data_IF_127339198935
#
_entry.id   IF_127339198935
#
_cell.length_a   1.000
_cell.length_b   1.000
_cell.length_c   1.000
_cell.angle_alpha   90.00
_cell.angle_beta   90.00
_cell.angle_gamma   90.00
#
_symmetry.space_group_name_H-M   'P 1'
#
loop_
_entity.id
_entity.type
_entity.pdbx_description
1 polymer ?
#
# COMPACT_ATOMS: atom_id res chain seq x y z
N UNK A 1 4.91 -24.91 3.81
CA UNK A 1 4.83 -23.60 4.79
C UNK A 1 5.44 -22.48 4.10
N UNK A 2 5.07 -21.85 3.67
CA UNK A 2 5.69 -20.64 2.84
C UNK A 2 6.52 -19.78 4.13
N UNK A 3 7.65 -19.29 4.01
CA UNK A 3 8.33 -18.36 5.11
C UNK A 3 6.82 -17.08 5.08
N UNK A 4 7.30 -16.04 6.50
CA UNK A 4 6.21 -14.98 6.80
C UNK A 4 6.83 -13.72 5.18
N UNK A 5 8.19 -13.85 5.27
CA UNK A 5 8.43 -12.72 3.97
C UNK A 5 7.76 -13.39 2.51
N UNK A 6 7.78 -14.16 2.20
CA UNK A 6 6.85 -14.81 1.15
C UNK A 6 5.25 -14.77 1.26
N UNK A 7 4.83 -14.79 2.41
CA UNK A 7 3.41 -14.02 2.93
C UNK A 7 3.13 -12.93 2.63
N UNK A 8 4.23 -11.84 2.82
CA UNK A 8 3.98 -10.64 2.90
C UNK A 8 4.44 -10.29 1.23
N UNK A 9 5.19 -10.88 0.50
CA UNK A 9 5.17 -10.67 -1.04
C UNK A 9 3.92 -10.84 -1.19
N UNK A 10 3.29 -11.85 -1.63
CA UNK A 10 1.95 -11.94 -2.09
C UNK A 10 1.07 -11.04 -1.59
N UNK A 11 0.69 -11.07 -0.31
CA UNK A 11 0.24 -9.79 0.10
C UNK A 11 0.22 -8.87 -0.67
N UNK A 12 1.84 -8.23 -0.71
CA UNK A 12 2.15 -7.14 -1.76
C UNK A 12 1.72 -6.80 -2.72
N UNK A 13 2.24 -7.73 -3.93
CA UNK A 13 1.75 -8.33 -4.76
C UNK A 13 -0.10 -8.29 -5.41
N UNK A 14 -0.60 -9.15 -4.77
CA UNK A 14 -2.07 -9.49 -4.63
C UNK A 14 -2.80 -8.11 -5.04
N UNK A 15 -2.22 -7.08 -3.94
CA UNK A 15 -2.98 -5.86 -3.58
C UNK A 15 -2.42 -5.14 -4.76
N UNK A 16 -1.17 -4.76 -5.36
CA UNK A 16 -0.52 -4.25 -6.19
C UNK A 16 -1.44 -4.49 -7.32
N UNK A 17 -1.89 -5.86 -7.76
CA UNK A 17 -2.43 -5.92 -8.69
C UNK A 17 -4.42 -5.85 -8.34
N UNK A 18 -4.63 -5.58 -7.28
CA UNK A 18 -5.89 -5.44 -6.95
C UNK A 18 -5.82 -3.96 -7.19
N UNK A 19 -4.98 -2.77 -7.22
CA UNK A 19 -5.34 -1.63 -7.50
C UNK A 19 -5.13 -1.15 -8.59
N UNK A 20 -4.31 -1.60 -9.80
CA UNK A 20 -4.22 -1.22 -11.21
C UNK A 20 -5.99 -1.66 -11.82
N UNK A 21 -6.59 -2.70 -10.99
CA UNK A 21 -7.76 -3.05 -11.47
C UNK A 21 -8.80 -2.36 -10.89
N UNK A 22 -8.90 -1.98 -9.59
CA UNK A 22 -9.59 -0.81 -9.32
C UNK A 22 -9.28 0.92 -9.46
N UNK A 23 -8.10 0.98 -9.65
CA UNK A 23 -7.93 2.66 -11.19
C UNK A 23 -8.35 2.22 -11.89
N UNK A 24 -8.16 1.30 -12.75
CA UNK A 24 -8.68 1.12 -14.22
C UNK A 24 -10.70 1.13 -14.27
N UNK A 25 -10.97 0.81 -12.89
CA UNK A 25 -12.71 0.69 -12.71
C UNK A 25 -12.56 -0.62 -13.32
N UNK A 26 -11.96 -1.57 -13.72
CA UNK A 26 -12.07 -2.77 -13.97
C UNK A 26 -12.76 -3.77 -13.26
N UNK A 27 -14.38 -4.42 -13.35
CA UNK A 27 -14.33 -5.50 -12.35
C UNK A 27 -13.64 -7.08 -12.74
N UNK A 28 -13.66 -7.64 -11.48
CA UNK A 28 -12.41 -8.67 -11.23
C UNK A 28 -13.10 -9.78 -10.43
N UNK A 29 -12.32 -10.62 -10.01
CA UNK A 29 -12.06 -11.72 -9.66
C UNK A 29 -11.47 -12.16 -8.61
N UNK A 30 -11.20 -12.89 -7.59
CA UNK A 30 -10.14 -13.24 -7.01
C UNK A 30 -9.33 -14.32 -8.34
N UNK A 31 -9.47 -15.00 -9.26
CA UNK A 31 -9.19 -15.76 -9.85
C UNK A 31 -8.06 -14.81 -11.11
N UNK A 32 -8.65 -13.72 -11.25
CA UNK A 32 -8.37 -12.82 -12.47
C UNK A 32 -7.01 -11.92 -11.50
N UNK A 33 -6.62 -12.06 -10.46
CA UNK A 33 -5.65 -11.58 -9.47
C UNK A 33 -4.63 -12.77 -9.15
N UNK A 34 -5.24 -14.06 -9.33
CA UNK A 34 -4.33 -15.20 -9.15
C UNK A 34 -3.79 -15.42 -10.85
N UNK A 35 -4.37 -15.04 -12.00
CA UNK A 35 -3.83 -15.17 -13.21
C UNK A 35 -3.14 -14.56 -13.79
N UNK A 36 -3.20 -12.91 -13.24
CA UNK A 36 -1.93 -12.31 -13.56
C UNK A 36 -1.04 -12.15 -13.29
N UNK A 37 -0.70 -12.27 -11.86
CA UNK A 37 -0.10 -13.10 -11.50
C UNK A 37 1.01 -13.88 -11.89
N UNK A 38 0.36 -15.39 -11.64
CA UNK A 38 0.83 -16.21 -12.47
C UNK A 38 1.31 -16.08 -14.14
N UNK A 39 0.60 -14.99 -14.56
CA UNK A 39 1.27 -15.05 -16.03
C UNK A 39 2.53 -14.17 -15.91
N UNK A 40 3.12 -13.63 -15.32
CA UNK A 40 3.88 -13.29 -14.49
C UNK A 40 4.96 -13.92 -14.24
N UNK A 41 5.35 -15.18 -14.07
CA UNK A 41 5.40 -16.30 -13.77
C UNK A 41 6.22 -16.31 -12.34
N UNK A 42 4.89 -15.73 -11.29
CA UNK A 42 4.82 -16.19 -10.00
C UNK A 42 4.23 -16.76 -9.71
N UNK A 43 4.82 -17.90 -8.46
CA UNK A 43 4.22 -19.47 -7.96
C UNK A 43 3.69 -18.93 -6.72
N UNK A 44 2.25 -18.69 -7.10
CA UNK A 44 1.22 -18.46 -6.43
C UNK A 44 0.25 -18.93 -6.40
N UNK A 45 -0.22 -19.54 -5.24
CA UNK A 45 -1.83 -20.02 -5.56
C UNK A 45 -2.91 -19.80 -4.99
N UNK A 46 -4.04 -19.97 -5.91
CA UNK A 46 -4.94 -19.50 -5.73
C UNK A 46 -5.61 -18.93 -4.58
N UNK A 47 -5.93 -20.52 -3.85
CA UNK A 47 -6.00 -19.93 -2.23
C UNK A 47 -5.38 -18.90 -1.46
N UNK A 48 -4.18 -18.39 -1.55
CA UNK A 48 -3.54 -17.66 -1.36
C UNK A 48 -4.20 -16.11 -1.68
N UNK A 49 -4.23 -15.88 -2.52
CA UNK A 49 -4.53 -14.64 -2.97
C UNK A 49 -6.15 -14.47 -3.02
N UNK A 50 -6.86 -15.82 -3.07
CA UNK A 50 -8.47 -15.30 -2.63
C UNK A 50 -8.46 -15.24 -0.88
N UNK A 51 -7.72 -15.72 -0.19
CA UNK A 51 -7.67 -15.04 1.15
C UNK A 51 -7.55 -13.80 1.37
N UNK A 52 -6.02 -13.31 0.66
CA UNK A 52 -5.56 -11.67 0.70
C UNK A 52 -7.19 -10.83 0.31
N UNK A 53 -7.56 -11.45 -1.24
CA UNK A 53 -9.12 -10.06 -1.67
C UNK A 53 -10.02 -10.10 -0.82
N UNK A 54 -10.00 -11.28 -0.18
CA UNK A 54 -11.42 -11.23 0.41
C UNK A 54 -10.90 -10.53 1.98
N UNK A 55 -9.84 -10.43 2.60
CA UNK A 55 -9.42 -9.99 3.65
C UNK A 55 -9.44 -8.28 3.29
N UNK A 56 -9.07 -8.07 2.30
CA UNK A 56 -8.73 -6.98 1.69
C UNK A 56 -10.49 -6.24 1.71
N UNK A 57 -11.40 -6.97 1.07
CA UNK A 57 -12.56 -6.54 0.68
C UNK A 57 -13.32 -6.44 2.42
N UNK A 58 -13.10 -7.11 3.34
CA UNK A 58 -14.29 -7.43 4.69
C UNK A 58 -13.40 -6.22 5.64
N UNK A 59 -12.09 -5.53 5.50
CA UNK A 59 -11.16 -4.46 5.87
C UNK A 59 -12.28 -3.10 5.19
N UNK A 60 -12.48 -3.11 4.19
CA UNK A 60 -13.53 -1.75 3.78
C UNK A 60 -12.31 -1.35 2.65
N UNK A 61 -11.26 -1.66 2.58
CA UNK A 61 -10.37 -1.16 1.66
C UNK A 61 -11.05 -1.05 0.05
N UNK A 62 -11.67 -1.89 -0.34
CA UNK A 62 -12.64 -1.83 -1.53
C UNK A 62 -13.45 -1.06 -1.59
N UNK A 63 -14.48 -1.00 -0.59
CA UNK A 63 -15.43 -0.57 -0.59
C UNK A 63 -15.61 1.07 -0.55
N UNK A 64 -13.62 1.58 -0.19
CA UNK A 64 -13.68 3.33 -0.15
C UNK A 64 -13.58 3.51 -1.71
N UNK A 65 -12.75 2.44 -2.26
CA UNK A 65 -13.10 2.74 -4.35
C UNK A 65 -14.51 2.71 -4.38
N UNK A 66 -15.29 2.35 -3.84
CA UNK A 66 -16.84 1.87 -4.62
C UNK A 66 -17.28 0.58 -4.58
N UNK A 67 -16.37 -0.44 -4.50
CA UNK A 67 -16.45 -1.46 -5.04
C UNK A 67 -17.62 -2.47 -4.12
N UNK A 68 -18.33 -2.69 -5.14
CA UNK A 68 -19.32 -3.88 -4.10
C UNK A 68 -19.10 -5.52 -4.61
N UNK A 69 -20.14 -6.22 -3.61
CA UNK A 69 -19.78 -7.87 -3.96
C UNK A 69 -20.73 -8.08 -4.37
N UNK A 70 -20.60 -9.31 -5.42
CA UNK A 70 -21.59 -9.51 -5.52
C UNK A 70 -21.19 -10.97 -6.16
N UNK A 71 -22.48 -12.16 -5.82
CA UNK A 71 -21.91 -13.99 -5.78
C UNK A 71 -22.45 -13.90 -7.56
N UNK A 72 -21.62 -14.93 -8.22
CA UNK A 72 -21.37 -14.90 -9.70
C UNK A 72 -21.61 -16.47 -9.62
N UNK A 73 -22.14 -16.93 -10.66
CA UNK A 73 -22.06 -18.63 -11.12
C UNK A 73 -20.71 -18.81 -12.42
N UNK A 74 -19.72 -19.35 -11.93
CA UNK A 74 -18.66 -19.50 -12.90
C UNK A 74 -18.78 -21.13 -13.34
N UNK A 75 -18.42 -20.95 -14.89
CA UNK A 75 -18.61 -22.44 -15.19
C UNK A 75 -16.87 -23.74 -15.16
N UNK A 76 -17.40 -24.22 -14.59
CA UNK A 76 -15.70 -25.50 -14.61
C UNK A 76 -16.27 -26.38 -15.38
N UNK A 77 -15.01 -27.64 -15.72
CA UNK A 77 -14.84 -28.32 -16.57
C UNK A 77 -15.90 -29.73 -15.63
N UNK A 78 -16.10 -29.47 -14.19
CA UNK A 78 -16.44 -30.46 -13.53
C UNK A 78 -18.20 -29.97 -13.10
N UNK A 79 -18.56 -28.58 -13.71
CA UNK A 79 -20.21 -28.14 -13.50
C UNK A 79 -19.94 -26.63 -13.28
N UNK A 80 -20.79 -26.47 -12.22
CA UNK A 80 -20.91 -24.52 -12.64
C UNK A 80 -20.29 -24.62 -10.80
N UNK A 81 -19.39 -23.65 -10.27
CA UNK A 81 -18.79 -23.11 -9.12
C UNK A 81 -19.16 -21.91 -8.80
N UNK A 82 -19.31 -21.29 -7.74
CA UNK A 82 -19.70 -20.03 -6.82
C UNK A 82 -18.23 -19.08 -6.93
N UNK A 83 -18.57 -17.99 -7.71
CA UNK A 83 -17.07 -16.56 -7.51
C UNK A 83 -17.93 -15.53 -7.09
N UNK A 84 -16.93 -14.97 -6.09
CA UNK A 84 -16.90 -13.11 -5.61
C UNK A 84 -16.36 -12.53 -6.88
N UNK A 85 -18.01 -11.48 -7.29
CA UNK A 85 -17.23 -11.21 -8.44
C UNK A 85 -17.21 -9.24 -7.98
N UNK A 86 -15.83 -9.03 -7.84
CA UNK A 86 -15.90 -7.57 -7.17
C UNK A 86 -15.86 -6.25 -8.40
N UNK A 87 -16.66 -5.39 -8.23
CA UNK A 87 -17.04 -4.10 -9.47
C UNK A 87 -17.45 -2.73 -8.94
N UNK A 88 -17.20 -2.13 -9.69
CA UNK A 88 -17.86 -0.47 -9.24
C UNK A 88 -18.76 -0.85 -9.09
N UNK A 89 -19.69 0.22 -8.26
CA UNK A 89 -21.02 0.40 -7.78
C UNK A 89 -21.84 0.49 -8.98
N UNK A 90 -21.19 1.62 -9.87
CA UNK A 90 -21.77 1.76 -10.82
C UNK A 90 -22.05 1.35 -12.29
N UNK A 91 -20.98 -0.11 -12.38
CA UNK A 91 -21.01 -1.18 -13.31
C UNK A 91 -21.94 -2.47 -12.86
N UNK A 92 -22.89 -2.78 -14.33
CA UNK A 92 -23.62 -3.98 -14.05
C UNK A 92 -23.28 -5.17 -13.61
N UNK A 93 -23.78 -5.97 -13.07
CA UNK A 93 -22.86 -7.76 -13.11
C UNK A 93 -22.98 -8.36 -14.20
N UNK A 94 -23.71 -8.06 -15.12
CA UNK A 94 -23.50 -8.96 -16.29
C UNK A 94 -22.38 -7.94 -17.68
N UNK A 95 -21.87 -6.81 -17.13
CA UNK A 95 -20.75 -6.36 -18.32
C UNK A 95 -19.02 -7.05 -17.63
N UNK A 96 -19.23 -8.49 -16.89
CA UNK A 96 -18.14 -9.06 -16.65
C UNK A 96 -18.18 -10.28 -17.68
N UNK A 97 -17.20 -9.91 -18.30
CA UNK A 97 -16.78 -11.26 -19.38
C UNK A 97 -16.27 -12.67 -18.81
N UNK A 98 -16.94 -13.42 -19.35
CA UNK A 98 -16.43 -14.61 -18.78
C UNK A 98 -15.11 -15.16 -19.18
N UNK A 99 -14.57 -14.66 -19.68
CA UNK A 99 -13.13 -14.86 -20.68
C UNK A 99 -12.22 -15.45 -19.56
N UNK A 100 -12.14 -14.97 -18.77
CA UNK A 100 -11.21 -15.20 -17.80
C UNK A 100 -11.19 -16.48 -16.91
N UNK A 101 -12.33 -17.20 -17.07
CA UNK A 101 -12.61 -17.90 -15.82
C UNK A 101 -11.62 -19.56 -16.06
N UNK A 102 -10.76 -19.39 -16.61
CA UNK A 102 -9.91 -20.54 -17.19
C UNK A 102 -8.55 -20.57 -15.89
N UNK A 103 -8.46 -20.90 -14.66
CA UNK A 103 -7.17 -21.41 -14.55
C UNK A 103 -5.80 -21.32 -14.53
N UNK A 104 -5.34 -20.63 -14.86
CA UNK A 104 -3.98 -20.90 -15.12
C UNK A 104 -2.75 -21.74 -14.61
N UNK A 105 -2.31 -23.05 -14.90
CA UNK A 105 -1.87 -23.95 -14.03
C UNK A 105 -0.91 -24.17 -13.10
N UNK A 106 -0.57 -24.00 -12.25
CA UNK A 106 0.70 -23.89 -11.11
C UNK A 106 1.52 -23.79 -11.51
N UNK A 107 2.70 -22.73 -11.26
CA UNK A 107 4.39 -22.05 -12.44
C UNK A 107 5.09 -23.18 -11.87
N UNK A 108 5.41 -24.29 -13.09
CA UNK A 108 6.44 -24.92 -12.44
C UNK A 108 7.37 -24.52 -11.94
N UNK A 109 8.49 -25.16 -11.31
CA UNK A 109 9.98 -24.75 -10.55
C UNK A 109 10.64 -24.26 -10.79
N UNK A 110 10.84 -24.72 -12.08
CA UNK A 110 12.23 -23.97 -13.02
C UNK A 110 12.01 -23.11 -13.86
N UNK A 111 10.57 -22.57 -13.48
CA UNK A 111 10.16 -21.32 -13.96
C UNK A 111 9.75 -20.13 -13.39
N UNK A 112 9.63 -20.42 -12.30
CA UNK A 112 8.78 -19.66 -10.95
C UNK A 112 9.95 -18.92 -10.54
N UNK A 113 9.50 -17.77 -11.10
CA UNK A 113 10.46 -16.27 -10.54
C UNK A 113 10.35 -16.49 -8.30
N UNK A 114 11.52 -16.10 -7.90
CA UNK A 114 11.05 -15.77 -6.44
C UNK A 114 10.35 -14.50 -5.97
N UNK A 115 9.58 -14.70 -5.49
CA UNK A 115 8.97 -13.94 -4.61
C UNK A 115 9.09 -12.62 -4.16
N UNK A 116 10.10 -12.53 -3.62
CA UNK A 116 11.17 -11.58 -2.61
C UNK A 116 11.76 -10.37 -4.29
N UNK A 117 12.38 -11.36 -5.22
CA UNK A 117 12.68 -10.33 -6.43
C UNK A 117 11.61 -9.62 -7.07
N UNK A 118 10.48 -10.31 -6.60
CA UNK A 118 9.07 -9.44 -8.03
C UNK A 118 8.50 -8.46 -6.86
N UNK A 119 8.68 -8.38 -5.98
CA UNK A 119 8.44 -7.04 -4.97
C UNK A 119 9.16 -6.40 -5.65
N UNK A 120 8.67 -4.92 -5.99
CA UNK A 120 9.49 -3.85 -6.46
C UNK A 120 10.45 -3.50 -5.68
N UNK A 121 11.97 -3.32 -5.67
CA UNK A 121 12.52 -2.65 -4.69
C UNK A 121 12.45 -1.45 -4.54
N UNK A 122 11.62 -1.11 -3.66
CA UNK A 122 10.91 0.30 -2.73
C UNK A 122 9.70 1.09 -2.96
N UNK A 123 8.68 -0.05 -3.52
CA UNK A 123 6.97 0.18 -3.12
C UNK A 123 6.94 -0.03 -2.11
N UNK A 124 6.18 0.74 -1.39
CA UNK A 124 5.33 0.19 -0.17
C UNK A 124 3.97 -0.58 -0.56
N UNK A 125 4.13 -1.89 0.32
CA UNK A 125 2.45 -2.32 0.45
C UNK A 125 1.72 -1.32 0.43
N UNK A 126 0.81 -1.61 -0.21
CA UNK A 126 -0.55 -0.49 -0.81
C UNK A 126 -1.06 -0.36 0.60
N UNK A 127 -1.58 0.80 0.75
CA UNK A 127 -2.39 0.69 1.82
C UNK A 127 -3.62 0.32 2.31
N UNK A 128 -4.31 -0.74 1.25
CA UNK A 128 -5.26 -1.72 1.67
C UNK A 128 -4.02 -2.74 2.26
N UNK A 129 -2.74 -3.41 1.98
CA UNK A 129 -2.59 -4.35 2.49
C UNK A 129 -2.88 -4.61 3.87
N UNK A 130 -2.68 -3.20 5.03
CA UNK A 130 -2.78 -3.12 5.88
C UNK A 130 -4.25 -3.68 6.33
N UNK A 131 -5.03 -2.84 5.55
CA UNK A 131 -6.40 -3.49 5.90
C UNK A 131 -6.67 -5.19 5.74
N UNK A 132 -6.29 -5.75 4.67
CA UNK A 132 -6.42 -7.12 4.12
C UNK A 132 -5.70 -8.25 5.60
N UNK A 133 -4.67 -7.67 6.70
CA UNK A 133 -3.86 -8.13 7.90
C UNK A 133 -4.80 -7.90 8.84
N UNK A 134 -5.32 -6.78 9.10
CA UNK A 134 -6.41 -6.39 10.16
C UNK A 134 -7.97 -7.29 9.79
N UNK A 135 -8.41 -7.42 8.72
CA UNK A 135 -9.07 -8.51 8.24
C UNK A 135 -9.26 -9.81 8.55
N UNK A 136 -7.59 -10.30 8.50
CA UNK A 136 -7.53 -11.80 8.70
C UNK A 136 -6.97 -12.36 10.27
N UNK A 137 -6.74 -11.11 10.91
CA UNK A 137 -6.52 -11.24 12.04
C UNK A 137 -7.28 -10.24 13.14
N UNK A 138 -8.62 -11.49 13.29
CA UNK A 138 -10.01 -11.59 14.21
C UNK A 138 -9.65 -10.94 15.29
N UNK A 139 -9.42 -10.52 16.28
CA UNK A 139 -9.22 -10.39 17.74
C UNK A 139 -8.05 -9.67 18.54
N UNK A 140 -8.27 -8.47 19.06
CA UNK A 140 -7.65 -7.91 20.60
C UNK A 140 -7.60 -6.41 20.35
N UNK A 141 -7.94 -5.98 21.61
CA UNK A 141 -7.87 -5.32 22.73
C UNK A 141 -7.40 -3.70 22.15
N UNK A 142 -8.60 -3.10 21.99
CA UNK A 142 -8.04 -1.36 22.95
C UNK A 142 -7.24 -1.28 23.62
N UNK A 143 -6.61 -0.64 23.97
CA UNK A 143 -5.69 -0.03 25.21
C UNK A 143 -5.04 1.42 24.61
N UNK A 144 -5.61 2.14 25.47
CA UNK A 144 -4.80 3.74 25.28
C UNK A 144 -3.98 3.56 26.32
N UNK A 145 -3.35 5.23 26.00
CA UNK A 145 -2.68 6.04 27.49
C UNK A 145 -1.19 6.03 27.48
N UNK A 146 -0.81 6.79 27.40
CA UNK A 146 0.51 7.82 28.04
C UNK A 146 1.30 7.57 27.78
N UNK A 147 2.67 8.59 27.37
CA UNK A 147 3.23 9.32 28.01
C UNK A 147 4.30 10.35 27.29
N UNK A 148 4.21 11.65 27.79
CA UNK A 148 4.47 12.51 27.81
C UNK A 148 6.54 12.41 28.10
N UNK A 149 7.32 13.44 26.68
CA UNK A 149 8.04 14.46 27.55
C UNK A 149 8.97 15.25 26.54
N UNK A 150 9.22 16.63 26.98
CA UNK A 150 10.00 16.90 26.06
C UNK A 150 11.64 17.21 25.49
N UNK A 151 11.69 18.04 24.69
CA UNK A 151 13.45 17.85 24.33
C UNK A 151 13.59 18.95 22.97
N UNK A 152 13.43 20.15 23.35
CA UNK A 152 13.97 21.05 22.34
C UNK A 152 15.37 21.23 22.38
N UNK A 153 15.79 20.56 21.00
CA UNK A 153 16.85 20.83 20.16
C UNK A 153 17.07 21.19 18.78
N UNK A 154 18.22 22.57 18.52
CA UNK A 154 18.42 23.15 17.24
C UNK A 154 18.24 22.43 15.90
N UNK A 155 18.02 22.51 15.12
CA UNK A 155 18.65 21.82 14.01
C UNK A 155 19.75 21.31 13.55
N UNK A 156 20.12 20.24 13.04
CA UNK A 156 21.41 19.87 13.14
C UNK A 156 21.09 19.11 11.61
N UNK A 157 22.04 20.64 10.92
CA UNK A 157 21.74 19.98 9.19
C UNK A 157 22.50 18.48 8.73
N UNK A 158 22.31 17.83 8.17
CA UNK A 158 23.13 16.55 7.91
C UNK A 158 22.81 16.08 6.46
N UNK A 159 24.17 16.03 5.93
CA UNK A 159 24.20 16.22 4.28
C UNK A 159 23.64 14.76 3.99
N UNK A 160 22.56 14.94 2.73
CA UNK A 160 22.58 14.27 1.48
C UNK A 160 21.34 12.77 1.58
N UNK A 161 20.49 13.19 1.65
CA UNK A 161 19.54 12.04 1.97
C UNK A 161 19.21 11.39 0.11
N UNK A 162 19.84 11.79 -0.99
CA UNK A 162 19.47 11.55 -2.24
C UNK A 162 19.58 10.30 -2.76
N UNK A 163 18.95 9.80 -3.76
CA UNK A 163 19.37 8.15 -4.28
C UNK A 163 19.23 8.59 -5.84
N UNK A 164 19.73 7.39 -7.04
CA UNK A 164 19.63 8.13 -8.04
C UNK A 164 18.31 8.23 -8.57
N UNK A 165 17.50 7.80 -7.93
CA UNK A 165 15.70 7.80 -8.52
C UNK A 165 15.07 8.67 -8.25
N UNK A 166 16.14 9.76 -7.43
CA UNK A 166 15.04 11.38 -7.05
C UNK A 166 13.50 10.80 -6.09
N UNK A 167 13.94 9.63 -5.21
CA UNK A 167 13.43 9.81 -4.01
C UNK A 167 14.25 10.54 -2.48
N UNK A 168 13.26 10.92 -2.01
CA UNK A 168 13.55 11.71 -0.69
C UNK A 168 13.95 10.42 0.25
N UNK A 169 14.95 10.18 1.09
CA UNK A 169 14.91 9.57 2.30
C UNK A 169 15.04 10.13 3.29
N UNK A 170 13.83 10.13 3.81
CA UNK A 170 14.47 10.67 5.36
C UNK A 170 15.12 9.82 6.86
N UNK A 171 15.93 10.52 7.03
CA UNK A 171 17.29 10.41 7.96
C UNK A 171 16.29 9.92 9.43
N UNK A 172 16.77 8.32 9.45
CA UNK A 172 16.13 7.67 10.63
C UNK A 172 16.13 8.57 12.28
N UNK A 173 17.42 9.40 12.25
CA UNK A 173 16.86 9.95 13.92
C UNK A 173 15.73 11.43 13.72
N UNK A 174 15.29 11.51 12.36
CA UNK A 174 14.34 12.57 12.24
C UNK A 174 13.05 11.66 12.51
N UNK A 175 12.62 10.89 11.77
CA UNK A 175 11.66 9.98 12.37
C UNK A 175 11.53 9.50 14.01
N UNK A 176 12.80 9.34 14.54
CA UNK A 176 12.80 8.78 16.01
C UNK A 176 12.23 10.33 16.46
N UNK A 177 12.66 11.40 15.95
CA UNK A 177 12.47 12.56 17.49
C UNK A 177 11.17 13.29 16.90
N UNK A 178 10.51 12.82 15.74
CA UNK A 178 9.54 13.05 15.30
C UNK A 178 8.42 11.97 16.21
N UNK A 179 8.90 11.08 16.59
CA UNK A 179 8.33 9.88 17.57
C UNK A 179 7.47 9.19 16.72
N UNK A 180 7.02 8.95 15.30
CA UNK A 180 7.24 8.04 14.43
C UNK A 180 7.25 6.74 14.57
N UNK A 181 6.17 5.86 14.93
CA UNK A 181 6.52 4.23 14.82
C UNK A 181 6.81 3.55 13.36
N UNK A 182 6.71 2.24 13.35
CA UNK A 182 6.86 1.75 12.11
C UNK A 182 4.95 1.03 12.01
N UNK A 183 4.75 1.11 11.10
CA UNK A 183 3.35 1.40 11.16
C UNK A 183 2.31 2.72 10.63
N UNK A 184 3.35 3.68 11.33
CA UNK A 184 2.51 4.77 11.33
C UNK A 184 2.37 5.57 9.78
N UNK A 185 1.08 5.67 9.71
CA UNK A 185 0.58 6.61 8.24
C UNK A 185 1.10 7.98 8.29
N UNK A 186 1.90 9.07 7.22
CA UNK A 186 2.07 9.58 7.49
C UNK A 186 1.41 10.66 6.42
N UNK A 187 0.80 11.76 6.52
CA UNK A 187 0.38 12.63 5.35
C UNK A 187 1.48 13.60 4.68
N UNK A 188 1.67 13.74 3.65
CA UNK A 188 2.40 14.55 3.10
C UNK A 188 2.00 15.90 2.21
N UNK A 189 1.96 16.77 3.01
CA UNK A 189 1.29 18.25 2.56
C UNK A 189 2.29 18.91 2.03
N UNK A 190 2.35 19.84 1.08
CA UNK A 190 3.11 21.03 0.43
C UNK A 190 2.28 21.90 0.71
N UNK A 191 3.41 23.11 1.21
CA UNK A 191 3.16 24.35 1.63
C UNK A 191 3.37 25.19 0.28
N UNK A 192 2.39 25.61 -0.79
CA UNK A 192 2.91 26.34 -2.20
C UNK A 192 3.44 28.03 -1.35
N UNK A 193 3.21 27.92 -0.28
CA UNK A 193 3.91 29.48 0.21
C UNK A 193 5.32 29.58 0.08
N UNK A 194 5.95 28.93 1.13
CA UNK A 194 7.23 28.17 1.57
C UNK A 194 7.96 27.59 0.68
N UNK A 195 7.22 26.78 -0.46
CA UNK A 195 7.69 25.44 -0.81
C UNK A 195 8.28 24.39 0.26
N UNK A 196 7.46 24.61 0.94
CA UNK A 196 7.95 23.19 1.96
C UNK A 196 7.18 22.38 2.16
N UNK A 197 7.74 20.83 2.33
CA UNK A 197 6.74 19.85 2.19
C UNK A 197 6.78 19.54 4.19
N UNK A 198 5.73 18.90 4.91
CA UNK A 198 5.53 18.64 6.01
C UNK A 198 5.23 16.66 5.91
N UNK A 199 5.57 16.01 6.90
CA UNK A 199 5.16 14.91 7.20
C UNK A 199 4.44 14.88 8.49
N UNK A 200 3.04 14.33 8.65
CA UNK A 200 2.31 14.84 9.79
C UNK A 200 1.39 13.33 9.81
N UNK A 201 1.74 12.61 11.11
CA UNK A 201 0.77 11.39 11.73
C UNK A 201 -0.39 12.22 10.77
N UNK A 202 -0.93 10.77 10.17
CA UNK A 202 -2.82 11.12 9.90
C UNK A 202 -3.47 10.77 11.23
N UNK A 203 -4.23 11.57 11.45
CA UNK A 203 -5.37 11.80 12.52
C UNK A 203 -6.33 10.42 12.08
N UNK A 204 -6.96 9.70 13.05
CA UNK A 204 -7.91 9.12 13.02
C UNK A 204 -9.31 9.90 12.48
N UNK A 205 -9.79 10.20 11.13
CA UNK A 205 -10.79 10.60 10.54
C UNK A 205 -10.17 11.99 9.81
N UNK A 206 -9.04 11.66 9.30
CA UNK A 206 -8.69 13.15 8.48
C UNK A 206 -9.14 12.61 7.11
N UNK A 207 -10.52 12.80 6.77
CA UNK A 207 -11.52 12.35 6.04
C UNK A 207 -11.61 13.79 5.03
N UNK A 208 -10.62 14.31 4.01
CA UNK A 208 -10.51 15.47 3.28
C UNK A 208 -9.26 15.85 3.51
N UNK A 209 -8.23 15.02 3.90
CA UNK A 209 -6.52 15.75 3.47
C UNK A 209 -6.61 15.34 2.14
N UNK A 210 -6.48 16.19 1.19
CA UNK A 210 -5.92 15.79 -0.27
C UNK A 210 -4.55 15.41 -0.31
N UNK A 211 -3.71 14.69 0.17
CA UNK A 211 -2.41 14.72 0.24
C UNK A 211 -1.78 13.37 -0.22
N UNK A 212 -0.14 13.29 -0.29
CA UNK A 212 0.34 12.12 -0.54
C UNK A 212 0.54 11.51 0.52
N UNK A 213 0.18 9.84 0.79
CA UNK A 213 0.47 8.97 1.90
C UNK A 213 1.65 8.18 1.39
N UNK A 214 2.80 8.59 3.03
CA UNK A 214 3.65 8.20 3.26
C UNK A 214 3.83 7.44 4.66
N UNK A 215 4.04 6.04 4.26
CA UNK A 215 4.67 4.87 5.78
C UNK A 215 5.87 5.18 6.46
N UNK A 216 6.18 4.61 7.61
CA UNK A 216 7.25 4.22 8.32
C UNK A 216 7.25 2.48 8.54
N UNK A 217 8.43 2.22 7.66
CA UNK A 217 8.71 1.16 7.18
C UNK A 217 10.23 0.52 8.06
N UNK A 218 9.97 -1.37 8.79
CA UNK A 218 11.01 -1.49 8.83
C UNK A 218 12.03 -1.20 9.77
N UNK A 219 13.39 -1.09 10.28
CA UNK A 219 13.84 0.02 11.48
C UNK A 219 13.64 1.24 11.03
N UNK A 220 12.57 1.71 11.14
CA UNK A 220 12.37 3.25 11.03
C UNK A 220 12.81 3.91 9.61
N UNK A 221 12.07 3.44 8.95
CA UNK A 221 12.54 4.41 7.17
C UNK A 221 11.30 4.77 7.04
N UNK A 222 11.46 6.55 6.36
CA UNK A 222 10.80 6.65 5.67
C UNK A 222 10.78 7.43 4.06
N UNK A 223 10.28 6.69 3.11
CA UNK A 223 11.04 7.53 2.06
C UNK A 223 9.85 7.58 0.88
N UNK A 224 10.21 9.19 0.55
CA UNK A 224 9.08 9.90 -0.32
C UNK A 224 9.55 10.01 -1.83
N UNK A 225 8.79 9.12 -2.46
CA UNK A 225 9.11 8.13 -3.90
C UNK A 225 8.53 10.18 -4.89
N UNK A 226 9.03 10.29 -6.12
CA UNK A 226 8.86 11.09 -7.06
C UNK A 226 7.35 11.49 -7.55
N UNK A 227 6.60 10.46 -7.40
CA UNK A 227 5.01 10.06 -7.81
C UNK A 227 4.31 10.73 -6.54
N UNK A 228 4.78 10.68 -5.44
CA UNK A 228 4.32 11.07 -4.35
C UNK A 228 4.64 12.28 -4.33
N UNK A 229 5.82 12.97 -4.35
CA UNK A 229 5.97 14.37 -4.75
C UNK A 229 5.02 15.38 -5.53
N UNK A 230 5.18 14.57 -6.75
CA UNK A 230 3.89 15.34 -7.57
C UNK A 230 2.54 15.54 -7.03
N UNK A 231 2.19 14.72 -6.31
CA UNK A 231 0.90 14.33 -5.80
C UNK A 231 0.71 15.55 -4.89
N UNK A 232 1.40 15.84 -3.97
CA UNK A 232 1.43 16.65 -2.86
C UNK A 232 1.76 17.80 -4.35
N UNK A 233 1.98 18.19 -4.91
CA UNK A 233 1.73 19.50 -5.77
C UNK A 233 3.10 19.98 -5.78
N UNK A 234 4.76 19.01 -5.58
CA UNK A 234 5.98 19.84 -5.58
C UNK A 234 6.42 19.01 -7.14
N UNK A 235 6.56 20.43 -7.98
CA UNK A 235 6.80 20.22 -9.47
C UNK A 235 7.79 19.76 -9.44
N UNK A 236 8.99 20.52 -8.61
CA UNK A 236 10.62 20.74 -8.54
C UNK A 236 10.75 19.60 -7.91
N UNK A 237 12.13 19.05 -8.51
CA UNK A 237 12.88 17.94 -7.85
C UNK A 237 13.74 18.50 -6.49
N UNK A 238 13.15 18.83 -5.48
CA UNK A 238 13.88 19.01 -4.46
C UNK A 238 15.53 18.54 -4.55
N UNK A 239 16.31 19.05 -4.74
CA UNK A 239 17.91 18.57 -5.23
C UNK A 239 18.72 18.38 -3.70
N UNK A 240 18.53 19.05 -2.66
CA UNK A 240 19.10 18.94 -1.38
C UNK A 240 18.04 19.20 -0.43
N UNK A 241 17.32 18.24 -0.12
CA UNK A 241 16.41 18.23 1.27
C UNK A 241 17.26 18.28 2.48
N UNK A 242 16.54 19.64 2.98
CA UNK A 242 17.06 20.16 4.31
C UNK A 242 15.82 19.99 5.50
N UNK A 243 16.02 18.64 6.56
CA UNK A 243 14.97 17.76 6.88
C UNK A 243 15.15 19.38 8.68
N UNK A 244 13.89 19.49 9.43
CA UNK A 244 13.81 20.19 10.55
C UNK A 244 12.09 19.82 11.18
N UNK A 245 12.47 19.99 12.17
CA UNK A 245 11.25 19.20 13.24
C UNK A 245 10.55 20.68 13.70
N UNK A 246 9.82 20.83 13.30
CA UNK A 246 8.24 22.35 13.96
C UNK A 246 8.17 21.79 15.99
N UNK A 247 8.10 22.73 16.21
CA UNK A 247 7.07 22.99 17.67
C UNK A 247 5.93 21.91 17.31
N UNK A 248 5.37 21.22 16.83
CA UNK A 248 4.28 20.24 16.93
C UNK A 248 4.93 19.18 16.45
N UNK A 249 5.84 18.64 16.42
CA UNK A 249 6.46 16.99 16.26
C UNK A 249 6.20 16.61 14.55
N UNK A 250 6.11 17.76 13.93
CA UNK A 250 5.91 17.73 12.54
C UNK A 250 7.15 17.93 11.65
N UNK A 251 7.73 16.92 10.42
CA UNK A 251 8.97 17.11 9.61
C UNK A 251 8.87 17.33 8.87
N UNK A 252 9.54 18.78 8.91
CA UNK A 252 9.40 19.68 7.60
C UNK A 252 10.82 18.82 6.84
N UNK A 253 10.25 19.42 5.29
CA UNK A 253 11.64 18.96 4.12
C UNK A 253 11.42 20.35 3.70
N UNK A 254 12.92 20.61 3.46
CA UNK A 254 12.85 21.74 2.88
C UNK A 254 13.97 21.65 1.45
N UNK A 255 13.24 22.26 -0.38
CA UNK A 255 14.25 22.01 -0.78
C UNK A 255 15.63 22.48 -1.22
#
# INVERSE_FOLDING_TARGET
MRTQTESDAILTLATEAMEAKMNAGEPFTALDISNALKAKNLPVRHREVSAVVRGLYAGGGMTAFGYVRDLIYVSTPDGSAQAYLYRHGTQAPADYTLDAQDALPPVPTDRARALDDAVPAGEPLSPLADIALQGMVGGAVIRGGGSTAYGVSLPRRTRSAFRRDGAIAVPRNFIEQAGYQVGDLLVLTHDAQTDTLALQAAAPGAAGVIGAFVKVWGDLRVRIAKTKLRIAGCAVPVQKPTFALDSGGSLRIEP
#
